data_IF_467176476576
#
_entry.id   IF_467176476576
#
_cell.length_a   1.000
_cell.length_b   1.000
_cell.length_c   1.000
_cell.angle_alpha   90.00
_cell.angle_beta   90.00
_cell.angle_gamma   90.00
#
_symmetry.space_group_name_H-M   'P 1'
#
loop_
_entity.id
_entity.type
_entity.pdbx_description
1 polymer ?
#
# COMPACT_ATOMS: atom_id res chain seq x y z
N UNK A 1 16.77 13.28 1.20
CA UNK A 1 16.28 12.36 1.43
C UNK A 1 15.98 11.74 -0.07
N UNK A 2 14.82 11.99 -0.68
CA UNK A 2 14.73 11.92 -1.91
C UNK A 2 15.83 11.42 -3.24
N UNK A 3 16.72 12.13 -2.99
CA UNK A 3 17.57 11.96 -3.89
C UNK A 3 18.79 10.50 -3.44
N UNK A 4 18.90 10.14 -2.15
CA UNK A 4 19.37 9.04 -2.00
C UNK A 4 18.53 7.99 -1.61
N UNK A 5 17.08 8.19 -1.51
CA UNK A 5 16.18 6.75 -1.56
C UNK A 5 15.92 6.39 -3.08
N UNK A 6 16.26 7.56 -4.10
CA UNK A 6 16.30 7.21 -5.33
C UNK A 6 17.37 6.53 -5.92
N UNK A 7 18.62 6.85 -5.37
CA UNK A 7 19.89 5.83 -5.41
C UNK A 7 19.37 4.52 -5.23
N UNK A 8 19.10 4.48 -3.88
CA UNK A 8 18.74 3.07 -3.20
C UNK A 8 17.87 1.99 -4.04
N UNK A 9 16.54 2.95 -4.44
CA UNK A 9 15.73 1.79 -4.56
C UNK A 9 15.22 1.80 -6.20
N UNK A 10 16.88 2.53 -6.88
CA UNK A 10 16.52 2.36 -8.86
C UNK A 10 15.82 3.51 -9.11
N UNK A 11 15.10 4.43 -8.58
CA UNK A 11 13.51 5.19 -8.90
C UNK A 11 14.94 6.46 -9.56
N UNK A 12 13.74 6.81 -10.52
CA UNK A 12 13.97 8.45 -11.44
C UNK A 12 13.41 9.02 -11.01
N UNK A 13 14.42 10.59 -10.60
CA UNK A 13 13.73 11.96 -10.15
C UNK A 13 13.15 12.65 -11.47
N UNK A 14 12.12 12.51 -11.71
CA UNK A 14 11.87 12.99 -13.16
C UNK A 14 11.13 14.55 -12.54
N UNK A 15 11.45 15.61 -13.65
CA UNK A 15 11.16 16.61 -13.53
C UNK A 15 9.57 17.31 -13.96
N UNK A 16 9.12 16.48 -14.96
CA UNK A 16 8.05 16.56 -15.36
C UNK A 16 6.74 15.66 -14.82
N UNK A 17 5.51 16.30 -15.55
CA UNK A 17 4.34 15.73 -14.34
C UNK A 17 3.98 14.43 -14.53
N UNK A 18 4.72 13.33 -15.64
CA UNK A 18 4.88 12.10 -16.18
C UNK A 18 5.87 11.24 -15.99
N UNK A 19 5.78 10.01 -15.58
CA UNK A 19 6.97 9.63 -15.54
C UNK A 19 7.82 8.88 -16.63
N UNK A 20 9.22 8.64 -17.00
CA UNK A 20 9.94 8.56 -18.42
C UNK A 20 9.72 6.92 -18.51
N UNK A 21 9.34 6.88 -19.73
CA UNK A 21 9.43 5.33 -20.20
C UNK A 21 10.62 4.10 -19.76
N UNK A 22 10.51 2.88 -19.69
CA UNK A 22 11.59 2.73 -18.53
C UNK A 22 11.55 2.68 -16.94
N UNK A 23 10.78 3.46 -16.59
CA UNK A 23 10.53 3.92 -15.22
C UNK A 23 9.03 3.97 -15.16
N UNK A 24 8.23 2.83 -15.29
CA UNK A 24 7.07 2.63 -14.68
C UNK A 24 6.86 2.93 -13.12
N UNK A 25 6.08 2.97 -12.88
CA UNK A 25 5.53 3.01 -11.31
C UNK A 25 6.24 1.85 -10.88
N UNK A 26 6.43 1.79 -8.86
CA UNK A 26 6.86 0.30 -8.64
C UNK A 26 6.01 -0.55 -9.52
N UNK A 27 6.79 -1.77 -10.47
CA UNK A 27 5.47 -2.52 -10.80
C UNK A 27 5.84 -3.97 -9.74
N UNK A 28 4.73 -3.27 -8.57
CA UNK A 28 4.15 -4.51 -8.15
C UNK A 28 3.69 -5.19 -9.37
N UNK A 29 4.19 -6.58 -9.90
CA UNK A 29 3.98 -7.00 -11.16
C UNK A 29 2.20 -7.54 -11.42
N UNK A 30 1.54 -6.46 -11.56
CA UNK A 30 0.48 -7.45 -12.02
C UNK A 30 0.85 -7.29 -13.25
N UNK A 31 0.69 -8.32 -13.98
CA UNK A 31 1.49 -9.00 -15.44
C UNK A 31 0.09 -8.70 -15.93
N UNK A 32 -0.62 -7.86 -16.19
CA UNK A 32 -1.52 -6.98 -16.38
C UNK A 32 -1.39 -5.29 -16.82
N UNK A 33 -1.63 -5.18 -18.47
CA UNK A 33 -1.51 -3.86 -18.82
C UNK A 33 -2.81 -2.64 -18.29
N UNK A 34 -2.92 -2.80 -17.12
CA UNK A 34 -4.14 -2.23 -16.50
C UNK A 34 -3.81 -2.32 -14.78
N UNK A 35 -3.14 -1.27 -13.82
CA UNK A 35 -2.87 -2.03 -12.58
C UNK A 35 -4.27 -2.05 -12.00
N UNK A 36 -4.36 -3.03 -11.19
CA UNK A 36 -5.59 -3.72 -10.59
C UNK A 36 -5.64 -2.81 -9.27
N UNK A 37 -6.77 -1.93 -9.79
CA UNK A 37 -6.69 -1.15 -8.04
C UNK A 37 -7.06 -1.47 -7.14
N UNK A 38 -7.64 -2.50 -7.16
CA UNK A 38 -8.05 -3.23 -5.48
C UNK A 38 -6.86 -2.97 -5.11
N UNK A 39 -5.69 -4.20 -5.81
CA UNK A 39 -4.37 -4.62 -5.11
C UNK A 39 -3.27 -3.43 -5.04
N UNK A 40 -3.70 -2.24 -5.81
CA UNK A 40 -2.86 -0.97 -4.94
C UNK A 40 -3.31 -0.52 -3.89
N UNK A 41 -4.93 -0.56 -3.75
CA UNK A 41 -5.38 -0.26 -2.73
C UNK A 41 -5.47 -0.82 -1.63
N UNK A 42 -5.16 -2.05 -1.17
CA UNK A 42 -5.06 -3.56 -0.39
C UNK A 42 -3.18 -3.39 -0.28
N UNK A 43 -2.18 -2.63 -1.02
CA UNK A 43 -0.96 -2.70 -0.76
C UNK A 43 -1.02 -1.38 0.32
N UNK A 44 -1.41 -0.45 -0.48
CA UNK A 44 -1.68 1.02 0.04
C UNK A 44 -1.96 1.17 1.57
N UNK A 45 -2.96 0.55 1.68
CA UNK A 45 -3.78 0.60 2.99
C UNK A 45 -2.83 -0.41 3.96
N UNK A 46 -2.39 -1.21 3.68
CA UNK A 46 -1.89 -2.41 4.62
C UNK A 46 -0.41 -1.72 5.22
N UNK A 47 0.66 -1.25 4.32
CA UNK A 47 1.69 -0.43 4.47
C UNK A 47 1.56 0.74 5.26
N UNK A 48 0.61 1.82 5.34
CA UNK A 48 -0.10 2.58 5.88
C UNK A 48 -0.77 2.48 7.09
N UNK A 49 -1.64 1.46 7.45
CA UNK A 49 -2.69 1.16 8.66
C UNK A 49 -1.54 0.08 9.52
N UNK A 50 -1.73 -1.17 8.77
CA UNK A 50 -1.02 -2.52 9.60
C UNK A 50 0.24 -2.30 10.04
N UNK A 51 1.42 -1.43 8.84
CA UNK A 51 2.59 -1.90 9.22
C UNK A 51 3.19 -1.52 10.54
N UNK A 52 2.77 -0.51 11.71
CA UNK A 52 3.37 -0.65 13.28
C UNK A 52 2.68 -1.54 14.06
N UNK A 53 1.46 -2.58 13.34
CA UNK A 53 1.20 -3.55 14.11
C UNK A 53 2.56 -4.63 13.74
N UNK A 54 2.82 -4.75 12.61
CA UNK A 54 3.48 -6.16 12.32
C UNK A 54 5.03 -5.81 12.74
N UNK A 55 5.28 -4.42 13.19
CA UNK A 55 6.35 -4.71 13.97
C UNK A 55 6.42 -5.07 15.30
N UNK A 56 5.30 -4.91 15.98
CA UNK A 56 5.37 -5.13 17.18
C UNK A 56 4.16 -6.62 17.37
N UNK A 57 4.50 -7.41 16.41
CA UNK A 57 3.75 -8.96 16.56
C UNK A 57 4.41 -9.32 16.48
N UNK A 58 6.36 -9.36 16.41
CA UNK A 58 7.31 -10.07 16.26
C UNK A 58 7.38 -10.43 17.83
N UNK A 59 7.41 -10.07 18.56
CA UNK A 59 7.22 -10.95 20.40
C UNK A 59 5.95 -11.34 20.54
N UNK A 60 4.87 -11.49 19.80
CA UNK A 60 3.31 -11.82 20.71
C UNK A 60 2.54 -12.35 19.46
N UNK A 61 1.72 -13.31 20.20
CA UNK A 61 0.91 -14.13 18.81
C UNK A 61 -0.26 -13.51 19.36
N UNK A 62 -0.98 -12.79 19.83
CA UNK A 62 -1.97 -11.98 19.98
C UNK A 62 -1.88 -10.98 18.57
N UNK A 63 -0.93 -9.87 18.44
CA UNK A 63 -0.53 -9.39 17.69
C UNK A 63 -0.36 -10.12 16.46
N UNK A 64 -0.04 -10.79 16.05
CA UNK A 64 -0.13 -11.75 14.49
C UNK A 64 -1.66 -11.85 14.27
N UNK A 65 -2.57 -11.94 15.77
CA UNK A 65 -4.24 -11.99 15.27
C UNK A 65 -4.43 -10.53 14.70
N UNK A 66 -4.00 -9.27 15.29
CA UNK A 66 -4.34 -8.32 15.19
C UNK A 66 -3.53 -7.92 13.57
N UNK A 67 -2.68 -8.01 13.02
CA UNK A 67 -1.71 -8.09 11.73
C UNK A 67 -3.16 -8.77 10.92
N UNK A 68 -2.97 -10.21 11.12
CA UNK A 68 -4.14 -10.60 10.11
C UNK A 68 -5.26 -9.88 9.55
N UNK A 69 -6.29 -9.46 11.18
CA UNK A 69 -7.70 -9.05 10.63
C UNK A 69 -7.57 -7.68 10.45
N UNK A 70 -6.47 -6.33 10.67
CA UNK A 70 -5.80 -5.81 9.80
C UNK A 70 -6.05 -5.65 7.76
N UNK A 71 -5.12 -6.68 7.81
CA UNK A 71 -5.22 -6.65 6.85
C UNK A 71 -6.32 -7.40 5.84
N UNK A 72 -7.05 -8.08 6.25
CA UNK A 72 -8.60 -8.22 6.22
C UNK A 72 -9.12 -6.93 6.28
N UNK A 73 -9.91 -6.82 6.85
CA UNK A 73 -10.16 -4.85 7.01
C UNK A 73 -9.98 -4.10 5.57
N UNK A 74 -8.78 -3.99 5.58
CA UNK A 74 -8.25 -3.60 4.30
C UNK A 74 -8.62 -4.10 2.63
N UNK A 75 -9.00 -5.54 2.80
CA UNK A 75 -9.51 -6.12 1.35
C UNK A 75 -11.01 -5.44 1.46
N UNK A 76 -11.54 -5.87 2.65
CA UNK A 76 -12.57 -5.03 2.83
C UNK A 76 -13.10 -4.08 2.19
N UNK A 77 -12.33 -2.76 2.64
CA UNK A 77 -12.33 -1.59 2.19
C UNK A 77 -12.35 -1.62 0.97
N UNK A 78 -10.97 -2.34 0.43
CA UNK A 78 -10.55 -1.84 -1.30
C UNK A 78 -12.25 -2.73 -1.94
N UNK A 79 -12.66 -3.62 -1.67
CA UNK A 79 -13.63 -4.36 -2.22
C UNK A 79 -14.90 -3.90 -2.32
N UNK A 80 -15.04 -2.54 -1.74
CA UNK A 80 -15.95 -1.74 -1.42
C UNK A 80 -17.06 -2.66 -0.27
N UNK A 81 -16.32 -3.70 0.34
CA UNK A 81 -17.20 -4.65 1.54
C UNK A 81 -17.54 -3.80 2.72
N UNK A 82 -16.74 -2.98 3.01
CA UNK A 82 -16.59 -2.34 4.46
C UNK A 82 -17.60 -1.04 4.35
N UNK A 83 -18.91 -1.09 4.04
CA UNK A 83 -19.85 0.61 3.91
C UNK A 83 -18.98 1.18 4.61
N UNK A 84 -18.28 2.02 4.22
CA UNK A 84 -17.61 3.51 4.88
C UNK A 84 -18.73 4.48 5.60
N UNK A 85 -19.14 4.53 6.78
CA UNK A 85 -20.21 5.37 7.34
C UNK A 85 -19.33 6.74 6.80
N UNK A 86 -20.63 7.51 6.28
CA UNK A 86 -19.50 8.66 5.23
C UNK A 86 -19.17 9.61 6.36
N UNK A 87 -17.75 9.52 6.16
CA UNK A 87 -17.12 10.75 6.81
C UNK A 87 -17.56 11.94 6.91
N UNK A 88 -18.98 12.47 6.66
CA UNK A 88 -20.16 13.69 6.68
C UNK A 88 -20.16 13.67 7.93
N UNK A 89 -19.88 12.90 8.85
CA UNK A 89 -20.27 13.17 10.07
C UNK A 89 -19.63 14.01 11.17
N UNK A 90 -18.93 14.32 11.12
CA UNK A 90 -17.34 15.32 11.78
C UNK A 90 -17.33 16.80 11.19
#
# INVERSE_FOLDING_TARGET
>A
AQKLCAGVCRCKIASGLSCPKGFPKLALESNSDEPDTIEYCNLGCRSSVCDYMVNAAADDEEMKLYVENCGDACVSFCNGDAGLPSLDAY
#
